data_IF_535189372108
#
_entry.id   IF_535189372108
#
_cell.length_a   1.000
_cell.length_b   1.000
_cell.length_c   1.000
_cell.angle_alpha   90.00
_cell.angle_beta   90.00
_cell.angle_gamma   90.00
#
_symmetry.space_group_name_H-M   'P 1'
#
loop_
_entity.id
_entity.type
_entity.pdbx_description
1 polymer ?
#
# COMPACT_ATOMS: atom_id res chain seq x y z
N UNK A 1 -3.43 11.75 -25.50
CA UNK A 1 -4.72 11.91 -26.49
C UNK A 1 -5.41 10.54 -26.82
N UNK A 2 -6.93 10.19 -27.18
CA UNK A 2 -7.06 9.13 -27.02
C UNK A 2 -6.67 8.52 -28.52
N UNK A 3 -6.27 7.45 -29.00
CA UNK A 3 -6.04 6.99 -30.52
C UNK A 3 -6.87 7.13 -31.25
N UNK A 4 -6.44 7.40 -32.68
CA UNK A 4 -7.38 7.52 -33.84
C UNK A 4 -8.19 6.81 -34.05
N UNK A 5 -8.83 5.38 -32.81
CA UNK A 5 -9.67 4.10 -33.08
C UNK A 5 -10.83 4.18 -31.80
N UNK A 6 -10.18 5.53 -30.98
CA UNK A 6 -11.02 5.89 -29.56
C UNK A 6 -10.49 5.30 -28.79
N UNK A 7 -9.35 4.04 -28.51
CA UNK A 7 -8.98 3.42 -27.85
C UNK A 7 -7.99 4.21 -26.57
N UNK A 8 -8.25 3.71 -25.28
CA UNK A 8 -7.23 4.45 -24.15
C UNK A 8 -6.00 3.57 -24.72
N UNK A 9 -4.98 4.80 -24.50
CA UNK A 9 -3.51 4.20 -24.58
C UNK A 9 -3.12 2.90 -23.43
N UNK A 10 -2.50 2.01 -23.97
CA UNK A 10 -2.43 1.18 -22.87
C UNK A 10 -1.71 1.86 -21.56
N UNK A 11 -2.41 1.35 -20.46
CA UNK A 11 -0.96 2.47 -19.35
C UNK A 11 -1.25 1.34 -18.25
N UNK A 12 -0.02 1.04 -17.36
CA UNK A 12 0.83 0.37 -16.31
C UNK A 12 1.12 1.30 -15.50
N UNK A 13 0.34 1.49 -14.41
CA UNK A 13 1.00 1.99 -13.01
C UNK A 13 2.06 0.87 -12.35
N UNK A 14 3.71 1.43 -12.12
CA UNK A 14 4.40 0.81 -11.38
C UNK A 14 4.92 1.45 -9.96
N UNK A 15 4.94 0.26 -9.34
CA UNK A 15 5.40 0.39 -8.54
C UNK A 15 6.34 -0.77 -7.43
N UNK A 16 7.35 -0.76 -7.01
CA UNK A 16 8.49 -1.19 -6.51
C UNK A 16 9.16 -0.42 -4.95
N UNK A 17 10.03 -1.00 -4.53
CA UNK A 17 10.94 -0.63 -3.45
C UNK A 17 12.03 -0.63 -3.66
N UNK A 18 12.71 -0.67 -4.83
CA UNK A 18 14.22 -0.53 -5.41
C UNK A 18 14.53 0.81 -5.25
N UNK A 19 14.12 2.03 -5.17
CA UNK A 19 14.39 3.26 -5.47
C UNK A 19 15.01 3.67 -6.38
N UNK A 20 15.51 4.78 -6.50
CA UNK A 20 15.49 5.99 -7.57
C UNK A 20 16.98 5.67 -7.81
N UNK A 21 17.79 5.43 -6.79
CA UNK A 21 19.28 5.77 -6.66
C UNK A 21 20.06 4.91 -8.50
N UNK A 22 19.08 3.56 -8.45
CA UNK A 22 19.94 2.87 -9.47
C UNK A 22 18.63 2.66 -10.68
N UNK A 23 19.50 1.75 -11.81
CA UNK A 23 19.17 1.64 -12.97
C UNK A 23 17.83 0.43 -13.05
N UNK A 24 18.00 -0.11 -11.92
CA UNK A 24 16.51 -1.48 -11.96
C UNK A 24 15.21 -0.72 -12.59
N UNK A 25 14.45 0.39 -12.06
CA UNK A 25 12.91 1.02 -12.42
C UNK A 25 13.91 1.13 -14.01
N UNK A 26 14.43 2.10 -14.03
CA UNK A 26 14.59 2.09 -15.85
C UNK A 26 14.80 0.89 -16.98
N UNK A 27 15.54 0.08 -16.18
CA UNK A 27 15.51 -1.05 -17.07
C UNK A 27 14.02 -1.96 -17.04
N UNK A 28 13.61 -2.06 -16.21
CA UNK A 28 12.12 -2.65 -16.10
C UNK A 28 11.35 -1.71 -16.90
N UNK A 29 11.53 -0.15 -17.36
CA UNK A 29 10.59 -0.07 -17.99
C UNK A 29 10.35 0.10 -19.54
N UNK A 30 12.27 0.02 -19.76
CA UNK A 30 13.11 -0.70 -20.95
C UNK A 30 12.37 -1.44 -21.65
N UNK A 31 11.81 -2.69 -20.58
CA UNK A 31 11.68 -4.07 -21.18
C UNK A 31 10.33 -4.13 -21.37
N UNK A 32 9.50 -3.31 -20.43
CA UNK A 32 7.99 -2.97 -20.82
C UNK A 32 7.59 -2.37 -22.25
N UNK A 33 8.58 -1.40 -22.62
CA UNK A 33 8.28 -1.02 -23.98
C UNK A 33 9.12 -1.63 -25.00
N UNK A 34 10.00 -2.32 -24.86
CA UNK A 34 10.78 -3.51 -25.97
C UNK A 34 9.34 -4.31 -26.18
N UNK A 35 8.24 -4.28 -25.47
CA UNK A 35 7.24 -5.22 -25.72
C UNK A 35 5.72 -4.37 -26.29
N UNK A 36 5.67 -3.35 -25.84
CA UNK A 36 4.68 -2.45 -26.27
C UNK A 36 5.28 -0.94 -26.04
N UNK A 37 5.15 -0.86 -27.17
CA UNK A 37 5.90 0.77 -27.55
C UNK A 37 5.26 2.14 -27.02
N UNK A 38 3.95 2.18 -26.89
CA UNK A 38 3.19 3.30 -26.98
C UNK A 38 2.56 3.17 -25.81
N UNK A 39 3.52 1.98 -24.82
CA UNK A 39 2.86 2.42 -23.53
C UNK A 39 3.00 3.24 -22.65
N UNK A 40 1.84 3.89 -21.66
CA UNK A 40 1.80 4.76 -21.05
C UNK A 40 2.55 4.54 -19.80
N UNK A 41 3.93 4.70 -19.01
CA UNK A 41 4.19 4.24 -17.56
C UNK A 41 3.85 5.34 -16.73
N UNK A 42 3.09 5.30 -15.49
CA UNK A 42 2.81 5.97 -14.43
C UNK A 42 3.42 5.62 -13.24
N UNK A 43 4.47 6.09 -12.58
CA UNK A 43 5.09 5.92 -11.55
C UNK A 43 4.24 5.69 -10.22
N UNK A 44 3.78 4.99 -9.58
CA UNK A 44 3.34 5.28 -8.76
C UNK A 44 4.10 5.25 -7.05
N UNK A 45 5.24 5.23 -6.99
CA UNK A 45 6.24 5.05 -5.98
C UNK A 45 7.29 3.92 -6.45
N UNK A 46 8.57 4.31 -5.81
CA UNK A 46 9.63 3.49 -6.15
C UNK A 46 10.60 3.75 -4.11
N UNK A 47 9.54 4.58 -3.67
CA UNK A 47 10.52 4.54 -2.54
C UNK A 47 9.56 3.82 -1.36
N UNK A 48 8.89 2.79 -1.76
CA UNK A 48 8.38 2.29 -1.17
C UNK A 48 9.37 1.21 0.41
N UNK A 49 8.94 1.42 1.43
CA UNK A 49 9.99 1.22 2.49
C UNK A 49 10.28 0.01 2.25
N UNK A 50 11.80 -0.80 1.85
CA UNK A 50 12.32 -1.29 1.76
C UNK A 50 11.91 -3.07 2.49
N UNK A 51 11.55 -3.67 1.40
CA UNK A 51 10.99 -5.20 2.34
C UNK A 51 9.47 -5.03 2.95
N UNK A 52 8.77 -4.05 2.92
CA UNK A 52 7.21 -3.79 3.64
C UNK A 52 6.73 -4.08 2.52
N UNK A 53 6.18 -5.49 2.62
CA UNK A 53 4.70 -5.72 1.74
C UNK A 53 3.47 -4.85 2.41
N UNK A 54 3.82 -4.76 3.46
CA UNK A 54 2.25 -4.13 4.32
C UNK A 54 2.30 -2.44 3.83
N UNK A 55 3.43 -1.86 3.48
CA UNK A 55 3.11 -0.09 3.20
C UNK A 55 3.30 -0.20 2.03
N UNK A 56 3.92 -1.18 1.00
CA UNK A 56 3.58 -1.62 -0.61
C UNK A 56 1.69 -1.90 -0.53
N UNK A 57 1.51 -2.49 0.04
CA UNK A 57 -0.06 -3.22 -0.05
C UNK A 57 -1.30 -1.87 0.53
N UNK A 58 -0.70 -0.92 1.18
CA UNK A 58 -1.12 0.35 1.78
C UNK A 58 -1.33 1.54 0.93
N UNK A 59 -0.32 1.06 -0.22
CA UNK A 59 -0.07 2.38 -1.38
C UNK A 59 -0.78 1.89 -2.18
N UNK A 60 -0.96 0.81 -2.82
CA UNK A 60 -1.40 0.38 -3.81
C UNK A 60 -3.27 0.11 -3.55
N UNK A 61 -3.78 0.23 -2.47
CA UNK A 61 -4.96 0.19 -2.17
C UNK A 61 -5.44 1.36 -1.48
N UNK A 62 -4.93 2.44 -1.42
CA UNK A 62 -4.89 4.08 -1.41
C UNK A 62 -5.25 4.65 -3.25
N UNK A 63 -4.40 3.92 -3.99
CA UNK A 63 -4.05 4.74 -5.28
C UNK A 63 -5.28 3.87 -6.03
N UNK A 64 -5.05 3.21 -5.79
CA UNK A 64 -5.93 2.09 -7.23
C UNK A 64 -7.49 2.74 -7.40
N UNK A 65 -8.05 3.52 -6.67
CA UNK A 65 -9.84 3.37 -6.84
C UNK A 65 -9.66 4.85 -7.55
N UNK A 66 -8.43 5.31 -8.00
CA UNK A 66 -8.12 6.48 -8.87
C UNK A 66 -8.38 6.30 -10.22
N UNK A 67 -7.73 4.71 -10.43
CA UNK A 67 -7.69 4.79 -12.29
C UNK A 67 -8.72 3.68 -12.68
N UNK A 68 -8.73 3.69 -13.57
CA UNK A 68 -10.30 3.61 -14.12
C UNK A 68 -9.66 1.67 -14.72
N UNK A 69 -11.06 1.14 -14.28
CA UNK A 69 -11.27 -0.45 -15.06
C UNK A 69 -9.97 -0.72 -16.91
N UNK A 70 -9.13 -1.79 -16.75
CA UNK A 70 -8.22 -1.88 -17.65
C UNK A 70 -6.97 -1.29 -17.16
N UNK A 71 -6.98 -1.04 -16.37
CA UNK A 71 -5.82 -0.54 -15.96
C UNK A 71 -4.85 -2.35 -15.14
N UNK A 72 -3.71 -1.91 -15.69
CA UNK A 72 -2.39 -2.83 -15.24
C UNK A 72 -1.82 -2.41 -14.16
N UNK A 73 -1.57 -2.74 -12.65
CA UNK A 73 -0.49 -2.32 -11.90
C UNK A 73 0.75 -3.42 -11.65
N UNK A 74 1.74 -2.90 -12.17
CA UNK A 74 2.97 -3.87 -11.52
C UNK A 74 3.59 -3.36 -10.76
N UNK A 75 3.35 -4.12 -9.40
CA UNK A 75 3.96 -4.43 -8.26
C UNK A 75 4.67 -4.97 -7.94
N UNK A 76 6.16 -4.52 -7.26
CA UNK A 76 7.16 -5.67 -7.03
C UNK A 76 7.51 -4.65 -5.79
N UNK A 77 7.54 -5.39 -4.57
CA UNK A 77 7.89 -5.65 -3.51
C UNK A 77 8.02 -7.06 -2.76
N UNK A 78 9.43 -7.55 -3.15
CA UNK A 78 9.58 -8.96 -2.92
C UNK A 78 10.38 -9.34 -2.16
N UNK A 79 10.35 -9.41 -1.47
CA UNK A 79 11.82 -9.92 -0.46
C UNK A 79 11.84 -11.55 -0.56
N UNK A 80 10.88 -11.71 -1.05
CA UNK A 80 11.29 -13.61 -1.74
C UNK A 80 11.83 -13.82 -2.89
N UNK A 81 11.77 -12.98 -3.70
CA UNK A 81 12.52 -13.07 -4.96
C UNK A 81 13.55 -14.28 -5.00
N UNK A 82 13.17 -15.01 -6.14
CA UNK A 82 14.01 -16.34 -6.05
C UNK A 82 14.12 -17.65 -5.53
N UNK A 83 12.44 -17.60 -4.84
CA UNK A 83 12.13 -18.77 -3.74
C UNK A 83 11.20 -18.92 -4.36
N UNK A 84 10.52 -20.33 -3.60
CA UNK A 84 9.18 -21.00 -4.48
C UNK A 84 8.28 -19.76 -4.26
N UNK A 85 8.02 -18.95 -4.01
CA UNK A 85 6.69 -17.63 -3.98
C UNK A 85 6.31 -17.78 -5.35
N UNK A 86 4.93 -17.43 -5.71
CA UNK A 86 4.27 -17.58 -6.66
C UNK A 86 4.16 -16.26 -7.01
N UNK A 87 4.41 -15.93 -8.66
CA UNK A 87 4.40 -14.66 -9.57
C UNK A 87 2.97 -15.00 -9.95
N UNK A 88 2.19 -13.81 -9.89
CA UNK A 88 0.20 -14.37 -9.95
C UNK A 88 -0.06 -12.83 -11.05
N UNK A 89 -0.79 -13.24 -11.68
CA UNK A 89 -2.32 -12.34 -11.79
C UNK A 89 -3.10 -11.98 -11.32
N UNK A 90 -3.69 -10.89 -11.00
CA UNK A 90 -4.99 -11.04 -9.80
C UNK A 90 -5.72 -9.76 -11.06
N UNK A 91 -7.10 -10.49 -11.14
CA UNK A 91 -7.98 -9.30 -11.95
C UNK A 91 -8.91 -9.28 -10.56
N UNK A 92 -9.06 -8.02 -10.49
CA UNK A 92 -10.16 -7.38 -9.13
C UNK A 92 -11.48 -7.15 -9.92
N UNK A 93 -12.76 -7.17 -9.02
CA UNK A 93 -14.10 -6.91 -9.84
C UNK A 93 -14.08 -5.75 -10.25
N UNK A 94 -13.15 -4.91 -9.94
CA UNK A 94 -13.20 -2.95 -10.99
C UNK A 94 -12.75 -3.52 -11.98
N UNK A 95 -12.38 -4.49 -12.44
CA UNK A 95 -12.05 -4.81 -13.99
C UNK A 95 -10.52 -4.12 -13.73
N UNK A 96 -9.54 -3.87 -13.03
CA UNK A 96 -7.92 -3.98 -12.98
C UNK A 96 -7.20 -5.03 -12.68
N UNK A 97 -6.05 -5.00 -13.59
CA UNK A 97 -5.48 -6.23 -13.34
C UNK A 97 -3.85 -5.99 -12.54
N UNK A 98 -3.49 -6.75 -11.78
CA UNK A 98 -2.37 -6.42 -10.56
C UNK A 98 -1.64 -7.61 -10.95
N UNK A 99 0.00 -7.65 -11.07
CA UNK A 99 1.24 -8.39 -11.61
C UNK A 99 2.04 -8.29 -10.02
N UNK A 100 1.54 -8.70 -9.16
CA UNK A 100 2.37 -9.07 -7.78
C UNK A 100 2.85 -10.44 -7.62
N UNK A 101 4.45 -10.49 -6.94
CA UNK A 101 4.66 -11.55 -5.74
C UNK A 101 3.35 -12.17 -5.28
N UNK A 102 3.23 -13.36 -4.95
CA UNK A 102 2.19 -13.75 -4.51
C UNK A 102 2.52 -13.69 -2.76
N UNK A 103 2.82 -13.00 -2.21
CA UNK A 103 3.21 -12.56 -0.56
C UNK A 103 2.40 -11.69 0.22
N UNK A 104 1.09 -11.65 -0.55
CA UNK A 104 0.16 -11.02 0.82
C UNK A 104 -0.04 -9.10 0.14
N UNK A 105 0.66 -9.06 -1.16
CA UNK A 105 0.57 -7.33 -1.50
C UNK A 105 -0.66 -7.21 -1.91
N UNK A 106 -1.40 -8.44 -2.57
CA UNK A 106 -2.92 -7.51 -2.88
C UNK A 106 -4.18 -7.47 -1.80
N UNK A 107 -3.39 -8.03 -0.45
CA UNK A 107 -4.29 -8.53 0.56
C UNK A 107 -5.29 -6.92 0.70
N UNK A 108 -5.15 -6.04 0.85
CA UNK A 108 -5.93 -4.69 0.84
C UNK A 108 -7.13 -4.45 0.04
N UNK A 109 -6.36 -4.84 -1.15
CA UNK A 109 -7.27 -4.62 -2.50
C UNK A 109 -8.23 -5.62 -2.76
N UNK A 110 -7.89 -6.72 -2.15
CA UNK A 110 -8.95 -8.10 -1.94
C UNK A 110 -9.87 -7.85 -0.96
N UNK A 111 -9.78 -7.09 0.17
CA UNK A 111 -11.00 -6.87 0.99
C UNK A 111 -11.70 -5.23 0.73
N UNK A 112 -11.02 -4.65 -0.20
CA UNK A 112 -12.04 -3.47 -0.72
C UNK A 112 -12.65 -3.94 -1.72
N UNK A 113 -11.98 -4.64 -2.87
CA UNK A 113 -12.85 -4.61 -4.42
C UNK A 113 -12.69 -5.91 -4.34
N UNK A 114 -12.63 -6.89 -3.69
CA UNK A 114 -12.93 -8.43 -4.15
C UNK A 114 -12.26 -8.44 -5.71
N UNK A 115 -12.17 -9.80 -5.74
CA UNK A 115 -11.01 -10.84 -6.55
C UNK A 115 -12.29 -11.19 -7.63
N UNK A 116 -11.90 -10.71 -8.80
CA UNK A 116 -13.01 -11.99 -10.29
C UNK A 116 -11.61 -13.20 -10.67
N UNK A 117 -10.69 -13.34 -10.23
CA UNK A 117 -9.77 -14.27 -10.75
C UNK A 117 -8.49 -14.03 -10.19
N UNK A 118 -7.69 -15.00 -10.38
CA UNK A 118 -6.28 -14.80 -10.55
C UNK A 118 -5.52 -16.28 -11.20
N UNK A 119 -4.22 -16.09 -11.89
CA UNK A 119 -3.49 -17.04 -12.20
C UNK A 119 -1.76 -16.95 -11.63
N UNK A 120 -1.62 -17.98 -12.10
CA UNK A 120 -0.07 -17.92 -11.84
C UNK A 120 0.81 -17.78 -13.38
N UNK A 121 1.61 -17.20 -13.07
CA UNK A 121 2.46 -16.48 -14.36
C UNK A 121 3.32 -17.83 -14.44
N UNK A 122 3.27 -18.62 -15.94
CA UNK A 122 4.42 -19.99 -16.12
C UNK A 122 4.43 -20.20 -17.23
N UNK A 123 3.98 -18.97 -18.39
CA UNK A 123 4.09 -19.24 -19.34
C UNK A 123 5.25 -18.34 -19.92
N UNK A 124 6.90 -19.26 -20.22
CA UNK A 124 7.93 -18.56 -20.80
C UNK A 124 7.53 -17.21 -21.86
N UNK A 125 6.22 -17.39 -22.43
CA UNK A 125 6.60 -16.37 -24.03
C UNK A 125 5.77 -14.97 -23.02
N UNK A 126 5.07 -14.95 -21.34
CA UNK A 126 4.99 -14.02 -21.42
C UNK A 126 6.21 -13.10 -20.59
N UNK A 127 7.20 -13.75 -20.31
CA UNK A 127 7.85 -13.59 -19.75
C UNK A 127 9.36 -13.32 -20.29
N UNK A 128 10.61 -12.63 -19.75
CA UNK A 128 11.79 -12.60 -20.79
C UNK A 128 12.52 -13.80 -21.33
N UNK A 129 11.86 -14.90 -21.54
CA UNK A 129 12.63 -16.16 -22.05
C UNK A 129 12.81 -17.20 -20.78
N UNK A 130 13.73 -18.22 -21.20
CA UNK A 130 13.46 -18.98 -20.12
C UNK A 130 14.66 -19.00 -19.54
N UNK A 131 15.70 -18.10 -19.51
CA UNK A 131 16.82 -17.78 -18.64
C UNK A 131 16.54 -16.59 -17.65
N UNK A 132 15.84 -16.51 -16.56
CA UNK A 132 14.71 -16.04 -15.48
C UNK A 132 16.09 -16.10 -14.40
N UNK A 133 16.23 -14.63 -14.21
CA UNK A 133 17.49 -14.08 -12.76
C UNK A 133 16.34 -14.53 -11.57
N UNK A 134 17.30 -15.11 -10.97
CA UNK A 134 17.12 -15.42 -9.58
C UNK A 134 16.85 -14.16 -8.86
N UNK A 135 17.27 -13.06 -8.95
CA UNK A 135 17.44 -11.82 -7.92
C UNK A 135 16.85 -10.62 -8.86
N UNK A 136 16.04 -10.56 -9.90
CA UNK A 136 15.51 -9.50 -10.74
C UNK A 136 14.26 -10.30 -11.45
N UNK A 137 13.30 -11.05 -11.12
CA UNK A 137 12.14 -11.24 -11.36
C UNK A 137 11.25 -9.98 -11.69
N UNK A 138 11.12 -8.51 -11.00
CA UNK A 138 10.88 -7.39 -11.84
C UNK A 138 10.86 -7.21 -12.99
N UNK A 139 12.21 -7.31 -13.72
CA UNK A 139 12.80 -7.24 -15.11
C UNK A 139 12.18 -8.49 -15.92
N UNK A 140 12.37 -9.62 -15.17
CA UNK A 140 11.94 -10.75 -16.19
C UNK A 140 10.93 -11.63 -16.18
N UNK A 141 10.25 -11.32 -14.96
CA UNK A 141 8.58 -11.74 -14.80
C UNK A 141 7.62 -10.55 -14.85
N UNK A 142 7.41 -9.62 -13.98
CA UNK A 142 6.63 -8.89 -13.84
C UNK A 142 6.03 -7.92 -14.77
N UNK A 143 7.35 -6.98 -15.29
CA UNK A 143 7.28 -6.10 -16.15
C UNK A 143 6.63 -6.68 -17.76
N UNK A 144 7.17 -7.76 -17.98
CA UNK A 144 6.91 -8.06 -19.75
C UNK A 144 5.38 -9.30 -19.37
N UNK A 145 4.83 -9.57 -18.26
CA UNK A 145 3.48 -10.23 -18.07
C UNK A 145 2.74 -8.41 -17.77
N UNK A 146 3.28 -7.86 -17.18
CA UNK A 146 2.32 -6.42 -17.39
C UNK A 146 2.29 -5.72 -18.84
N UNK A 147 3.19 -5.55 -19.19
CA UNK A 147 3.19 -4.89 -20.75
C UNK A 147 2.09 -5.85 -21.76
N UNK A 148 2.32 -7.45 -22.06
CA UNK A 148 1.35 -7.93 -22.35
C UNK A 148 -0.19 -7.46 -22.16
N UNK A 149 -0.05 -7.78 -20.35
CA UNK A 149 -1.91 -7.09 -20.50
C UNK A 149 -2.30 -5.96 -20.54
N UNK A 150 -1.24 -5.27 -20.56
CA UNK A 150 -1.31 -3.66 -21.18
C UNK A 150 -1.92 -3.30 -22.33
N UNK A 151 -0.89 -4.19 -23.41
CA UNK A 151 -1.38 -4.10 -24.93
C UNK A 151 -3.18 -4.57 -25.10
N UNK A 152 -3.57 -5.75 -24.15
CA UNK A 152 -4.66 -6.27 -24.23
C UNK A 152 -4.58 -8.05 -24.76
N UNK A 153 -3.57 -8.56 -24.64
CA UNK A 153 -3.02 -9.79 -24.78
C UNK A 153 -4.32 -10.84 -23.63
N UNK A 154 -4.84 -11.79 -24.32
CA UNK A 154 -5.61 -12.75 -23.04
C UNK A 154 -5.05 -13.09 -22.01
N UNK A 155 -5.40 -12.87 -20.63
CA UNK A 155 -5.14 -12.61 -19.64
C UNK A 155 -4.49 -14.49 -19.40
N UNK A 156 -5.93 -14.94 -19.79
CA UNK A 156 -5.95 -16.61 -19.94
C UNK A 156 -4.84 -17.22 -19.90
N UNK A 157 -4.19 -16.85 -20.77
CA UNK A 157 -2.00 -17.29 -21.22
C UNK A 157 -1.55 -17.46 -20.83
N UNK A 158 -1.33 -16.81 -19.56
CA UNK A 158 -0.59 -16.72 -18.69
C UNK A 158 0.22 -17.55 -17.80
N UNK A 159 -1.14 -18.65 -17.41
CA UNK A 159 -1.05 -19.71 -16.72
C UNK A 159 -2.12 -20.15 -16.51
N UNK A 160 -1.71 -21.40 -15.60
CA UNK A 160 -2.92 -21.96 -14.99
C UNK A 160 -4.08 -20.86 -13.98
N UNK A 161 -4.98 -21.33 -14.03
CA UNK A 161 -5.60 -20.42 -12.62
C UNK A 161 -5.46 -20.78 -11.76
N UNK A 162 -5.76 -19.85 -10.53
CA UNK A 162 -5.61 -20.42 -9.19
C UNK A 162 -6.95 -19.79 -8.22
N UNK A 163 -7.04 -20.57 -7.47
CA UNK A 163 -8.24 -20.30 -6.38
C UNK A 163 -8.07 -19.25 -5.49
N UNK A 164 -8.55 -17.89 -5.64
CA UNK A 164 -8.66 -16.79 -5.27
C UNK A 164 -7.98 -16.98 -3.42
N UNK A 165 -8.78 -18.21 -3.25
CA UNK A 165 -8.66 -18.38 -1.48
C UNK A 165 -7.15 -18.77 -1.12
N UNK A 166 -6.08 -19.29 -2.19
CA UNK A 166 -5.18 -19.85 -2.00
C UNK A 166 -4.16 -18.60 -2.41
N UNK A 167 -4.42 -17.42 -2.66
CA UNK A 167 -3.37 -16.28 -2.59
C UNK A 167 -2.96 -16.02 -1.19
N UNK A 168 -2.17 -15.60 -1.27
CA UNK A 168 -0.78 -15.32 0.36
C UNK A 168 -1.58 -13.74 0.59
N UNK A 169 -1.93 -13.99 2.20
CA UNK A 169 -2.63 -12.89 2.69
C UNK A 169 -1.88 -12.45 3.88
N UNK A 170 -1.33 -11.26 3.89
CA UNK A 170 -0.82 -9.92 5.09
C UNK A 170 -1.74 -10.40 6.58
N UNK A 171 -1.00 -10.82 7.70
CA UNK A 171 -1.69 -10.82 8.47
C UNK A 171 -1.89 -9.57 9.09
N UNK A 172 -2.97 -8.46 9.25
CA UNK A 172 -2.19 -7.18 9.57
C UNK A 172 -3.36 -7.31 10.69
N UNK A 173 -2.88 -6.27 11.74
CA UNK A 173 -2.77 -6.29 12.78
C UNK A 173 -4.28 -5.29 13.10
N UNK A 174 -4.87 -5.52 13.42
CA UNK A 174 -6.38 -5.40 13.56
C UNK A 174 -6.56 -4.48 15.76
N UNK A 175 -7.02 -3.24 15.39
CA UNK A 175 -7.04 -2.55 16.32
C UNK A 175 -8.49 -2.99 17.55
N UNK A 176 -8.05 -3.16 18.42
CA UNK A 176 -8.89 -3.51 19.50
C UNK A 176 -9.82 -2.86 20.51
N UNK A 177 -11.05 -2.38 20.32
CA UNK A 177 -11.87 -1.44 21.20
C UNK A 177 -12.79 -2.56 22.39
N UNK A 178 -12.32 -2.29 23.12
CA UNK A 178 -13.23 -2.02 24.76
C UNK A 178 -13.61 -1.59 25.45
N UNK A 179 -14.36 -1.60 26.72
CA UNK A 179 -14.97 -0.43 28.19
C UNK A 179 -13.74 0.89 28.23
N UNK A 180 -12.17 0.17 28.03
CA UNK A 180 -11.55 1.25 28.87
C UNK A 180 -10.96 2.03 27.67
N UNK A 181 -10.72 1.52 26.26
CA UNK A 181 -10.73 2.47 24.66
C UNK A 181 -10.48 1.63 23.87
N UNK A 182 -9.31 2.08 23.09
CA UNK A 182 -9.10 1.14 21.83
C UNK A 182 -7.37 1.05 22.02
N UNK A 183 -6.99 0.51 21.94
CA UNK A 183 -5.41 -0.27 21.28
C UNK A 183 -5.44 -0.67 20.20
N UNK A 184 -4.38 -0.49 19.51
CA UNK A 184 -3.52 -0.28 17.87
C UNK A 184 -2.43 -0.44 18.08
N UNK A 185 -1.96 0.23 17.01
CA UNK A 185 -0.51 0.32 16.90
C UNK A 185 -0.46 1.58 15.57
N UNK A 186 0.81 2.10 15.38
CA UNK A 186 1.71 2.32 14.52
C UNK A 186 2.00 1.56 13.45
N UNK A 187 1.43 1.49 12.14
CA UNK A 187 1.98 0.60 11.03
C UNK A 187 2.72 1.00 10.28
N UNK A 188 3.04 2.33 10.09
CA UNK A 188 3.61 3.26 8.60
C UNK A 188 4.13 4.60 9.49
N UNK A 189 4.41 4.91 8.58
CA UNK A 189 4.83 6.74 8.39
C UNK A 189 4.19 7.41 6.69
N UNK A 190 3.82 8.69 7.21
CA UNK A 190 3.73 8.83 6.06
C UNK A 190 4.85 10.49 5.51
N UNK A 191 5.73 9.52 4.48
CA UNK A 191 7.09 9.92 4.65
C UNK A 191 6.48 11.37 2.93
N UNK A 192 7.53 12.25 2.94
CA UNK A 192 8.62 12.81 3.53
C UNK A 192 8.32 13.40 5.07
N UNK A 193 6.61 13.56 5.48
CA UNK A 193 6.23 14.11 6.46
C UNK A 193 6.84 13.44 8.02
N UNK A 194 6.94 12.33 8.23
CA UNK A 194 7.09 11.99 9.60
C UNK A 194 5.95 11.62 10.30
N UNK A 195 5.13 11.75 9.67
CA UNK A 195 3.44 11.45 10.54
C UNK A 195 3.50 10.04 10.34
N UNK A 196 2.60 9.43 11.83
CA UNK A 196 2.27 8.09 12.14
C UNK A 196 1.32 7.65 11.67
N UNK A 197 1.02 6.93 10.63
CA UNK A 197 -0.14 6.25 10.75
C UNK A 197 -1.01 4.76 11.45
N UNK A 198 -1.56 4.93 12.18
CA UNK A 198 -2.24 3.64 13.04
C UNK A 198 -3.28 3.14 12.26
N UNK A 199 -3.36 1.85 12.62
CA UNK A 199 -4.55 0.70 12.31
C UNK A 199 -5.98 1.45 12.97
N UNK A 200 -5.80 1.95 13.86
CA UNK A 200 -7.21 2.23 14.33
C UNK A 200 -7.86 3.08 13.05
N UNK A 201 -9.24 2.70 12.91
CA UNK A 201 -10.69 3.67 11.95
C UNK A 201 -11.04 4.82 12.99
N UNK A 202 -10.72 5.69 12.23
CA UNK A 202 -11.34 7.17 12.65
C UNK A 202 -13.14 6.70 13.33
N UNK A 203 -13.75 6.02 12.51
CA UNK A 203 -14.80 5.92 13.09
C UNK A 203 -14.59 5.04 14.04
N UNK A 204 -13.83 4.19 14.97
CA UNK A 204 -13.84 3.58 16.02
C UNK A 204 -13.56 4.48 17.08
N UNK A 205 -12.35 5.09 16.68
CA UNK A 205 -11.68 6.58 17.59
C UNK A 205 -13.05 7.18 17.83
N UNK A 206 -13.69 7.78 17.20
CA UNK A 206 -14.74 9.03 17.34
C UNK A 206 -15.86 8.10 18.07
N UNK A 207 -16.03 6.82 18.17
CA UNK A 207 -17.15 5.96 18.85
C UNK A 207 -16.32 6.10 20.27
N UNK A 208 -15.55 6.38 21.02
CA UNK A 208 -14.50 6.59 22.60
C UNK A 208 -15.52 8.21 22.84
N UNK A 209 -16.06 8.80 21.92
CA UNK A 209 -16.50 9.74 22.52
C UNK A 209 -16.25 11.48 22.41
N UNK A 210 -14.56 11.23 21.73
CA UNK A 210 -13.79 12.51 21.18
C UNK A 210 -14.76 13.21 20.20
N UNK A 211 -14.55 14.55 20.12
CA UNK A 211 -15.04 15.47 18.89
C UNK A 211 -13.94 16.33 18.74
N UNK A 212 -13.75 17.22 17.43
CA UNK A 212 -13.25 18.01 17.05
C UNK A 212 -12.94 19.22 18.05
N UNK A 213 -11.49 19.74 18.38
CA UNK A 213 -11.16 20.82 19.11
C UNK A 213 -10.93 20.07 20.45
N UNK A 214 -11.36 18.98 20.94
CA UNK A 214 -10.62 18.31 22.13
C UNK A 214 -9.65 17.91 22.55
N UNK A 215 -8.96 17.63 23.41
CA UNK A 215 -7.83 16.94 24.38
C UNK A 215 -7.73 15.27 24.28
N UNK A 216 -7.14 14.81 23.85
CA UNK A 216 -7.28 13.64 23.68
C UNK A 216 -5.92 13.33 24.78
N UNK A 217 -5.88 12.28 25.29
CA UNK A 217 -4.84 11.48 25.86
C UNK A 217 -4.21 9.89 25.06
N UNK A 218 -3.09 10.04 24.85
CA UNK A 218 -2.17 8.85 24.28
C UNK A 218 -1.80 8.65 24.79
N UNK A 219 -1.22 7.24 24.97
CA UNK A 219 0.01 6.31 25.36
C UNK A 219 0.53 5.76 24.10
N UNK A 220 1.73 6.23 23.67
CA UNK A 220 2.07 5.35 22.26
C UNK A 220 3.48 4.70 22.76
N UNK A 221 3.53 3.67 22.66
CA UNK A 221 4.64 3.06 23.63
C UNK A 221 4.77 3.05 25.05
N UNK A 222 5.60 3.98 25.65
CA UNK A 222 5.78 3.83 26.60
C UNK A 222 5.31 5.71 26.99
N UNK A 223 5.35 6.47 26.07
CA UNK A 223 4.83 7.90 26.11
C UNK A 223 3.44 7.90 26.34
N UNK A 224 3.40 8.76 27.11
CA UNK A 224 2.07 9.39 27.43
C UNK A 224 2.08 10.96 27.24
N UNK A 225 1.05 11.34 26.01
CA UNK A 225 1.08 12.23 25.77
C UNK A 225 -0.60 13.04 25.64
N UNK A 226 -0.75 14.26 26.27
CA UNK A 226 -2.29 14.71 25.89
C UNK A 226 -1.95 15.79 24.58
N UNK A 227 -2.79 15.55 23.34
CA UNK A 227 -2.87 16.00 22.26
C UNK A 227 -4.00 16.65 21.67
N UNK A 228 -4.15 17.41 20.69
CA UNK A 228 -5.43 18.38 20.47
C UNK A 228 -5.57 17.37 19.20
N UNK A 229 -6.97 17.09 18.96
CA UNK A 229 -7.73 16.60 17.93
C UNK A 229 -8.22 17.53 16.89
N UNK A 230 -7.87 17.48 15.74
CA UNK A 230 -8.12 18.84 14.86
C UNK A 230 -8.21 18.00 14.01
N UNK A 231 -8.98 19.45 12.53
CA UNK A 231 -9.26 18.61 11.30
C UNK A 231 -8.20 18.99 10.38
N UNK A 232 -7.16 20.32 10.61
CA UNK A 232 -6.58 20.01 9.78
C UNK A 232 -4.68 20.68 10.66
N UNK A 233 -3.83 20.57 10.14
CA UNK A 233 -2.27 21.01 10.61
C UNK A 233 -2.44 22.87 11.12
N UNK A 234 -2.95 22.82 10.54
CA UNK A 234 -2.89 24.61 10.91
C UNK A 234 -4.24 24.91 11.78
N UNK A 235 -4.56 24.23 12.64
CA UNK A 235 -4.93 24.17 14.30
C UNK A 235 -4.58 24.28 14.99
N UNK A 236 -3.10 23.85 15.01
CA UNK A 236 -2.37 24.02 16.26
C UNK A 236 -1.01 25.13 15.34
N UNK A 237 -0.41 25.71 16.54
CA UNK A 237 0.97 26.10 16.20
C UNK A 237 2.03 25.48 15.27
N UNK A 238 3.25 26.24 14.93
CA UNK A 238 4.04 25.43 13.88
C UNK A 238 4.81 24.80 15.06
N UNK A 239 4.94 23.38 14.78
CA UNK A 239 6.22 22.48 16.02
C UNK A 239 5.26 21.84 16.70
N UNK A 240 3.45 22.08 17.14
CA UNK A 240 3.07 21.91 17.80
C UNK A 240 2.09 20.01 17.41
N UNK A 241 2.52 18.88 18.38
CA UNK A 241 1.68 17.78 17.71
C UNK A 241 0.44 17.71 18.19
N UNK A 242 -0.28 17.10 17.09
CA UNK A 242 -1.70 16.62 17.03
C UNK A 242 -2.40 15.53 16.44
N UNK A 243 -3.11 15.26 16.99
CA UNK A 243 -4.31 13.88 16.27
C UNK A 243 -4.65 14.55 15.20
N UNK A 244 -5.10 13.20 14.37
CA UNK A 244 -5.95 13.63 13.31
C UNK A 244 -6.37 12.79 12.61
N UNK A 245 -7.87 12.66 11.87
CA UNK A 245 -8.08 11.91 11.06
C UNK A 245 -7.50 11.73 9.58
N UNK A 246 -6.95 10.78 8.90
CA UNK A 246 -6.26 11.19 7.63
C UNK A 246 -6.72 10.90 6.50
N UNK A 247 -6.90 11.37 5.34
CA UNK A 247 -7.62 11.03 3.96
C UNK A 247 -7.86 9.21 3.82
N UNK A 248 -7.80 8.62 4.05
CA UNK A 248 -7.99 6.94 4.27
C UNK A 248 -9.15 7.07 5.28
N UNK A 249 -9.08 7.51 5.93
CA UNK A 249 -10.00 7.10 7.57
C UNK A 249 -9.31 6.93 8.65
N UNK A 250 -7.98 6.56 8.54
CA UNK A 250 -7.46 6.36 9.79
C UNK A 250 -7.08 7.46 11.19
N UNK A 251 -6.68 7.18 12.22
CA UNK A 251 -6.44 8.10 12.67
C UNK A 251 -4.56 8.20 12.82
N UNK A 252 -4.04 9.18 12.56
CA UNK A 252 -2.68 10.02 12.31
C UNK A 252 -2.47 10.53 13.58
N UNK A 253 -1.27 10.92 13.42
CA UNK A 253 -0.21 11.46 15.05
C UNK A 253 0.70 12.42 14.13
N UNK A 254 0.83 13.52 13.94
CA UNK A 254 1.71 14.41 13.20
C UNK A 254 2.41 15.67 14.22
N UNK A 255 3.56 16.59 13.46
CA UNK A 255 3.49 17.59 14.15
C UNK A 255 3.31 18.61 12.75
N UNK A 256 2.69 19.89 13.19
CA UNK A 256 2.62 20.78 12.47
C UNK A 256 3.90 21.39 11.78
N UNK A 257 4.20 21.16 10.25
CA UNK A 257 5.28 21.30 9.23
C UNK A 257 6.45 20.67 10.23
N UNK A 258 6.76 19.72 10.91
CA UNK A 258 7.34 19.08 11.22
C UNK A 258 7.50 17.46 11.34
N UNK A 259 8.81 16.57 11.19
CA UNK A 259 8.73 15.45 11.85
C UNK A 259 8.31 15.16 13.11
N UNK A 260 7.11 13.77 12.99
CA UNK A 260 6.54 13.74 14.26
C UNK A 260 7.74 12.36 14.80
N UNK A 261 8.12 11.15 13.94
CA UNK A 261 8.98 10.11 13.96
C UNK A 261 10.40 10.62 14.19
N UNK A 262 10.91 11.37 13.77
CA UNK A 262 11.88 12.29 13.85
C UNK A 262 12.27 12.81 15.21
N UNK A 263 11.08 14.08 15.63
CA UNK A 263 11.02 14.74 17.37
C UNK A 263 10.73 13.62 18.30
N UNK A 264 10.00 12.51 18.23
CA UNK A 264 9.71 11.79 19.34
C UNK A 264 10.30 10.72 19.20
N UNK A 265 11.08 10.12 18.29
CA UNK A 265 12.02 8.87 18.30
C UNK A 265 11.18 7.57 17.83
N UNK A 266 9.89 7.94 17.13
CA UNK A 266 8.58 6.79 17.01
C UNK A 266 9.31 5.93 15.80
N UNK A 267 9.30 4.91 15.48
CA UNK A 267 9.30 3.55 14.70
C UNK A 267 8.28 2.86 14.61
N UNK A 268 7.58 2.53 14.04
CA UNK A 268 6.77 1.24 13.12
C UNK A 268 7.76 0.10 13.60
N UNK A 269 6.67 -0.57 14.05
CA UNK A 269 5.64 -1.29 14.96
C UNK A 269 5.51 -0.25 16.21
N UNK A 270 4.94 0.01 16.81
CA UNK A 270 4.39 1.10 18.05
C UNK A 270 3.06 0.90 18.36
N UNK A 271 3.30 0.26 19.74
CA UNK A 271 1.50 -0.02 20.47
C UNK A 271 1.25 1.61 20.59
N UNK A 272 -0.17 1.92 20.37
CA UNK A 272 -1.28 2.99 20.32
C UNK A 272 -2.14 2.40 21.29
N UNK A 273 -2.52 3.33 21.92
CA UNK A 273 -3.41 3.33 22.97
C UNK A 273 -4.44 4.58 23.19
N UNK A 274 -5.59 4.60 23.69
CA UNK A 274 -6.37 5.75 23.33
C UNK A 274 -7.54 5.30 24.34
N UNK A 275 -7.62 5.95 25.77
CA UNK A 275 -8.59 5.53 26.61
C UNK A 275 -9.62 6.47 25.75
N UNK A 276 -11.74 5.57 26.53
CA UNK A 276 -12.68 5.92 26.20
C UNK A 276 -12.15 7.26 26.67
N UNK A 277 -13.39 8.85 26.41
CA UNK A 277 -13.45 10.15 27.41
C UNK A 277 -14.23 9.66 28.26
N UNK A 278 -13.36 10.49 28.94
CA UNK A 278 -14.08 9.96 30.38
C UNK A 278 -13.82 9.21 31.62
N UNK A 279 -13.05 8.35 31.28
CA UNK A 279 -12.13 7.67 31.90
C UNK A 279 -10.88 8.10 32.57
N UNK A 280 -10.83 8.23 33.67
CA UNK A 280 -9.81 8.73 34.23
C UNK A 280 -8.75 7.52 34.56
N UNK A 281 -7.61 7.27 33.96
CA UNK A 281 -6.87 6.00 33.98
C UNK A 281 -6.38 5.91 35.10
N UNK A 282 -6.66 4.80 35.79
CA UNK A 282 -6.59 4.11 37.16
C UNK A 282 -4.96 4.30 37.31
N UNK A 283 -4.52 4.41 38.15
CA UNK A 283 -3.07 4.67 38.71
C UNK A 283 -3.22 3.21 38.73
N UNK A 284 -1.65 2.79 38.08
CA UNK A 284 -0.86 1.50 38.41
C UNK A 284 -0.85 1.10 39.85
#
# INVERSE_FOLDING_TARGET
MPRPDGSRAPTIVFMTDFGVANDAVAICKGVMWSITPDLRIVDLTHQVTPYSILDGARFLVGASPYYPSGTVFVTVIDPGVGSTRKAVVVKSKRGQYFVPPDNGLITLVQDRDGIEGAREITNPSWMRGEAISSTFHGRDIFSPVGAHLAQGEDWSEVGPELEVKNLVRLNIPVARKDEKGIAGEIIALDDPFGSLISNIEGKDFLSLGYSWGGKVRVTLGERQMILPFVKTFSDVPVGEPLLYIDSRGYLGLAVNQRDFAQTYNAKPPLPLFIPRQGIEAGRP
#
